data_IF_713156166900
#
_entry.id   IF_713156166900
#
_cell.length_a   1.000
_cell.length_b   1.000
_cell.length_c   1.000
_cell.angle_alpha   90.00
_cell.angle_beta   90.00
_cell.angle_gamma   90.00
#
_symmetry.space_group_name_H-M   'P 1'
#
loop_
_entity.id
_entity.type
_entity.pdbx_description
1 polymer ?
#
# COMPACT_ATOMS: atom_id res chain seq x y z
N UNK A 1 43.13 20.21 9.89
CA UNK A 1 42.33 19.23 9.18
C UNK A 1 41.07 18.59 9.65
N UNK A 2 40.25 19.03 8.29
CA UNK A 2 38.44 18.73 8.53
C UNK A 2 38.47 17.54 7.89
N UNK A 3 37.51 16.71 9.15
CA UNK A 3 37.06 15.93 9.39
C UNK A 3 35.95 15.12 8.41
N UNK A 4 36.47 14.56 6.68
CA UNK A 4 35.22 14.37 6.21
C UNK A 4 34.55 13.70 7.13
N UNK A 5 33.25 14.30 6.50
CA UNK A 5 31.66 13.33 7.24
C UNK A 5 31.71 13.35 9.05
N UNK A 6 32.50 14.41 9.58
CA UNK A 6 32.00 14.39 10.64
C UNK A 6 31.82 16.09 11.79
N UNK A 7 31.46 16.13 12.86
CA UNK A 7 31.16 17.35 13.19
C UNK A 7 32.23 18.34 12.94
N UNK A 8 31.79 19.96 12.21
CA UNK A 8 32.81 20.72 11.70
C UNK A 8 33.14 21.74 13.24
N UNK A 9 32.26 20.64 14.16
CA UNK A 9 33.18 21.53 15.22
C UNK A 9 34.79 21.57 15.60
N UNK A 10 35.46 22.47 16.66
CA UNK A 10 36.32 22.09 17.13
C UNK A 10 36.15 20.69 18.31
N UNK A 11 37.03 19.72 18.30
CA UNK A 11 37.12 18.68 19.04
C UNK A 11 36.50 19.15 20.53
N UNK A 12 37.03 20.41 21.10
CA UNK A 12 36.85 20.73 22.37
C UNK A 12 35.26 21.56 22.00
N UNK A 13 35.14 21.92 21.08
CA UNK A 13 33.43 22.78 21.49
C UNK A 13 32.83 21.24 21.05
N UNK A 14 32.89 20.36 20.60
CA UNK A 14 32.43 18.88 20.38
C UNK A 14 32.13 18.32 21.51
N UNK A 15 32.88 18.28 22.69
CA UNK A 15 32.83 18.19 24.11
C UNK A 15 32.17 18.55 25.07
N UNK A 16 32.18 20.00 24.62
CA UNK A 16 30.92 21.00 25.75
C UNK A 16 29.76 20.38 25.19
N UNK A 17 29.31 20.40 23.60
CA UNK A 17 27.62 20.12 23.43
C UNK A 17 27.47 18.87 23.75
N UNK A 18 28.58 17.56 24.02
CA UNK A 18 28.07 16.36 23.80
C UNK A 18 27.92 16.54 25.53
N UNK A 19 28.64 17.03 26.29
CA UNK A 19 28.62 17.47 27.76
C UNK A 19 27.04 17.86 28.06
N UNK A 20 27.15 19.26 27.92
CA UNK A 20 25.23 19.81 27.59
C UNK A 20 24.54 18.74 27.19
N UNK A 21 24.40 18.05 26.34
CA UNK A 21 23.05 17.16 25.86
C UNK A 21 23.44 16.37 26.79
N UNK A 22 24.40 15.35 27.36
CA UNK A 22 23.90 14.02 27.88
C UNK A 22 24.21 13.02 27.27
N UNK A 23 24.31 13.07 26.02
CA UNK A 23 24.63 11.94 25.19
C UNK A 23 25.17 12.34 23.65
N UNK A 24 25.83 11.04 22.90
CA UNK A 24 26.64 11.88 22.26
C UNK A 24 25.24 12.19 20.84
N UNK A 25 25.71 13.61 20.42
CA UNK A 25 25.00 14.24 19.45
C UNK A 25 25.02 13.56 18.02
N UNK A 26 23.57 13.55 17.31
CA UNK A 26 23.49 12.62 16.28
C UNK A 26 23.07 14.26 15.13
N UNK A 27 23.85 14.16 14.24
CA UNK A 27 24.02 15.14 13.30
C UNK A 27 22.81 15.12 12.42
N UNK A 28 21.68 15.85 12.64
CA UNK A 28 20.68 15.96 11.46
C UNK A 28 21.02 16.84 9.86
N UNK A 29 22.35 17.11 9.80
CA UNK A 29 22.50 17.97 8.68
C UNK A 29 22.80 17.05 7.49
N UNK A 30 22.58 17.47 6.41
CA UNK A 30 23.42 16.47 5.40
C UNK A 30 24.31 17.09 4.49
N UNK A 31 25.49 16.20 4.59
CA UNK A 31 26.88 16.31 4.24
C UNK A 31 27.00 15.95 2.82
N UNK A 32 27.83 16.21 2.36
CA UNK A 32 27.75 15.69 0.63
C UNK A 32 28.28 14.41 0.43
N UNK A 33 29.13 13.96 1.72
CA UNK A 33 29.45 12.83 1.58
C UNK A 33 28.57 12.00 2.32
N UNK A 34 28.01 12.09 2.67
CA UNK A 34 26.76 10.86 3.52
C UNK A 34 24.93 11.14 2.47
N UNK A 35 25.29 11.78 1.31
CA UNK A 35 24.25 11.68 0.25
C UNK A 35 24.78 11.11 -1.23
N UNK A 36 23.50 11.15 -1.79
CA UNK A 36 24.32 10.47 -3.20
C UNK A 36 24.86 12.33 -4.09
N UNK A 37 24.95 11.63 -5.01
CA UNK A 37 26.05 12.41 -6.02
C UNK A 37 24.82 13.36 -6.68
N UNK A 38 24.36 14.57 -6.90
CA UNK A 38 23.24 15.28 -7.69
C UNK A 38 23.16 14.85 -9.39
N UNK A 39 24.06 14.82 -9.59
CA UNK A 39 24.37 13.74 -10.68
C UNK A 39 24.40 12.26 -10.83
N UNK A 40 23.26 11.89 -11.73
CA UNK A 40 22.96 10.65 -11.81
C UNK A 40 23.17 10.03 -12.83
N UNK A 41 23.61 8.99 -13.53
CA UNK A 41 23.74 8.27 -14.72
C UNK A 41 22.54 8.09 -15.30
N UNK A 42 22.55 7.71 -16.89
CA UNK A 42 21.62 7.69 -17.24
C UNK A 42 20.98 5.91 -16.74
N UNK A 43 19.54 5.63 -16.68
CA UNK A 43 18.86 4.61 -15.69
C UNK A 43 18.16 3.96 -17.21
N UNK A 44 18.65 2.38 -17.15
CA UNK A 44 17.88 1.31 -17.84
C UNK A 44 16.74 0.65 -16.88
N UNK A 45 15.54 1.24 -17.08
CA UNK A 45 14.74 0.75 -16.06
C UNK A 45 14.41 -0.52 -17.12
N UNK A 46 13.62 -1.54 -16.17
CA UNK A 46 12.99 -2.87 -17.42
C UNK A 46 11.51 -2.13 -17.31
N UNK A 47 11.13 -2.49 -18.64
CA UNK A 47 10.01 -2.70 -19.04
C UNK A 47 8.89 -3.36 -18.20
N UNK A 48 7.08 -2.53 -18.04
CA UNK A 48 6.67 -2.60 -17.31
C UNK A 48 5.85 -4.34 -18.36
N UNK A 49 4.99 -4.90 -16.81
CA UNK A 49 4.72 -6.31 -17.26
C UNK A 49 3.67 -6.57 -18.69
N UNK A 50 2.88 -5.52 -19.26
CA UNK A 50 2.62 -5.12 -20.57
C UNK A 50 3.54 -4.86 -21.49
N UNK A 51 4.98 -4.87 -21.71
CA UNK A 51 5.75 -4.02 -22.35
C UNK A 51 5.62 -5.78 -23.37
N UNK A 52 5.01 -6.15 -24.54
CA UNK A 52 5.14 -7.02 -25.26
C UNK A 52 4.50 -6.99 -26.58
N UNK A 53 5.14 -7.54 -27.05
CA UNK A 53 4.72 -7.30 -28.95
C UNK A 53 3.37 -7.90 -29.67
N UNK A 54 3.66 -9.19 -28.87
CA UNK A 54 2.69 -9.88 -29.36
C UNK A 54 1.26 -10.49 -28.16
N UNK A 55 0.21 -10.76 -28.47
CA UNK A 55 -0.70 -11.57 -27.13
C UNK A 55 -1.15 -10.21 -26.37
N UNK A 56 -0.94 -9.37 -26.32
CA UNK A 56 -0.98 -7.83 -25.74
C UNK A 56 -2.58 -7.46 -25.50
N UNK A 57 -3.79 -7.57 -26.28
CA UNK A 57 -4.59 -6.75 -26.72
C UNK A 57 -5.27 -5.68 -25.30
N UNK A 58 -5.57 -4.63 -25.22
CA UNK A 58 -5.72 -3.58 -24.58
C UNK A 58 -7.48 -4.31 -23.86
N UNK A 59 -7.93 -4.74 -25.21
CA UNK A 59 -8.89 -4.83 -23.98
C UNK A 59 -9.46 -5.88 -23.34
N UNK A 60 -8.21 -7.09 -23.20
CA UNK A 60 -8.07 -8.06 -22.07
C UNK A 60 -7.50 -7.20 -20.74
N UNK A 61 -7.01 -6.49 -20.80
CA UNK A 61 -5.95 -5.43 -19.23
C UNK A 61 -7.12 -4.18 -19.49
N UNK A 62 -7.79 -3.96 -19.95
CA UNK A 62 -8.93 -2.98 -19.15
C UNK A 62 -9.90 -2.91 -18.56
N UNK A 63 -9.02 -2.83 -16.92
CA UNK A 63 -9.91 -3.16 -15.82
C UNK A 63 -10.92 -2.26 -15.50
N UNK A 64 -11.02 -0.99 -16.18
CA UNK A 64 -11.59 0.89 -16.12
C UNK A 64 -12.92 0.05 -17.05
N UNK A 65 -13.12 -0.95 -17.86
CA UNK A 65 -14.46 -1.10 -18.45
C UNK A 65 -14.52 -2.96 -17.99
N UNK A 66 -14.19 -3.48 -16.56
CA UNK A 66 -14.59 -4.30 -16.07
C UNK A 66 -15.18 -4.03 -14.88
N UNK A 67 -15.60 -2.87 -14.67
CA UNK A 67 -16.10 -2.14 -14.08
C UNK A 67 -17.68 -2.29 -14.14
N UNK A 68 -18.84 -2.81 -12.74
CA UNK A 68 -19.86 -3.11 -13.41
C UNK A 68 -20.65 -2.17 -12.52
N UNK A 69 -21.55 -1.80 -12.95
CA UNK A 69 -22.50 -1.25 -12.21
C UNK A 69 -23.21 -2.05 -10.82
N UNK A 70 -22.96 -1.07 -9.19
CA UNK A 70 -23.19 -1.72 -8.05
C UNK A 70 -24.27 -2.91 -8.46
N UNK A 71 -24.50 -4.19 -7.72
CA UNK A 71 -25.56 -4.85 -7.69
C UNK A 71 -26.40 -4.64 -6.51
N UNK A 72 -27.46 -4.25 -6.60
CA UNK A 72 -29.36 -3.88 -6.18
C UNK A 72 -29.36 -5.28 -5.18
N UNK A 73 -28.65 -4.84 -3.83
CA UNK A 73 -29.48 -5.91 -2.54
C UNK A 73 -30.77 -5.74 -2.48
N UNK A 74 -31.28 -4.42 -2.53
CA UNK A 74 -32.64 -3.83 -1.90
C UNK A 74 -33.02 -3.08 -2.43
N UNK A 75 -33.65 -2.96 -2.92
CA UNK A 75 -35.05 -1.87 -3.97
C UNK A 75 -36.55 -1.40 -3.22
N UNK A 76 -36.59 -0.05 -2.45
CA UNK A 76 -37.92 -0.14 -2.24
C UNK A 76 -38.89 0.56 -2.95
N UNK A 77 -39.77 -0.82 -3.37
CA UNK A 77 -40.56 -0.59 -4.50
C UNK A 77 -41.44 -2.15 -5.66
N UNK A 78 -42.15 -2.13 -6.30
CA UNK A 78 -43.04 -2.71 -7.10
C UNK A 78 -41.87 -3.87 -7.26
N UNK A 79 -42.08 -5.46 -6.76
CA UNK A 79 -40.66 -6.17 -7.08
C UNK A 79 -40.40 -6.38 -8.15
N UNK A 80 -39.51 -6.38 -8.60
CA UNK A 80 -39.06 -6.52 -10.40
C UNK A 80 -39.55 -7.83 -10.81
N UNK A 81 -40.01 -7.90 -12.08
CA UNK A 81 -40.12 -9.08 -12.66
C UNK A 81 -38.78 -10.05 -13.04
N UNK A 82 -38.78 -10.91 -12.78
CA UNK A 82 -37.27 -11.81 -13.18
C UNK A 82 -37.64 -11.89 -14.44
N UNK A 83 -36.20 -12.24 -14.95
CA UNK A 83 -36.13 -12.21 -16.72
C UNK A 83 -37.43 -13.51 -17.09
N UNK A 84 -37.58 -13.77 -17.93
CA UNK A 84 -39.20 -15.03 -18.24
C UNK A 84 -38.08 -16.18 -18.58
N UNK A 85 -38.12 -17.21 -17.60
CA UNK A 85 -37.52 -18.04 -17.44
C UNK A 85 -36.99 -19.21 -16.82
N UNK A 86 -36.16 -18.04 -15.27
CA UNK A 86 -35.78 -18.54 -14.15
C UNK A 86 -37.36 -18.73 -13.00
N UNK A 87 -37.65 -19.71 -13.01
CA UNK A 87 -38.36 -20.40 -11.34
C UNK A 87 -37.58 -20.00 -10.62
N UNK A 88 -37.31 -18.60 -10.06
CA UNK A 88 -36.98 -18.77 -8.40
C UNK A 88 -37.66 -19.75 -7.53
N UNK A 89 -36.63 -20.58 -7.83
CA UNK A 89 -36.69 -22.34 -6.32
C UNK A 89 -37.13 -21.21 -5.07
N UNK A 90 -38.43 -21.72 -4.57
CA UNK A 90 -38.91 -21.06 -3.43
C UNK A 90 -37.57 -20.96 -2.41
N UNK A 91 -36.93 -20.30 -1.85
CA UNK A 91 -35.82 -20.26 -0.77
C UNK A 91 -36.81 -20.50 0.86
N UNK A 92 -36.45 -21.21 1.19
CA UNK A 92 -38.13 -20.84 2.89
C UNK A 92 -36.75 -20.08 3.81
N UNK A 93 -37.71 -19.18 4.31
CA UNK A 93 -36.38 -18.59 5.05
C UNK A 93 -36.18 -19.35 6.03
N UNK A 94 -34.79 -19.01 5.70
CA UNK A 94 -34.36 -19.52 7.32
C UNK A 94 -33.86 -18.41 8.64
N UNK A 95 -33.65 -18.77 9.64
CA UNK A 95 -33.80 -18.26 11.17
C UNK A 95 -32.62 -17.56 10.67
N UNK A 96 -32.80 -15.95 11.37
CA UNK A 96 -31.67 -14.87 11.13
C UNK A 96 -30.61 -15.32 12.02
N UNK A 97 -29.25 -15.82 11.24
CA UNK A 97 -28.38 -15.38 11.56
C UNK A 97 -27.68 -14.52 11.98
N UNK A 98 -27.11 -13.93 13.32
CA UNK A 98 -26.18 -12.99 12.98
C UNK A 98 -25.48 -12.48 11.91
N UNK A 99 -25.68 -12.26 11.12
CA UNK A 99 -24.13 -11.96 10.13
C UNK A 99 -23.59 -10.87 10.00
N UNK A 100 -22.20 -11.41 9.99
CA UNK A 100 -21.19 -9.73 10.43
C UNK A 100 -20.48 -10.23 9.59
N UNK A 101 -20.20 -8.72 8.90
CA UNK A 101 -19.02 -8.84 7.42
C UNK A 101 -18.01 -8.90 8.15
N UNK A 102 -17.66 -10.54 7.36
CA UNK A 102 -16.23 -10.96 7.67
C UNK A 102 -16.05 -11.49 9.10
N UNK A 103 -14.99 -11.93 8.91
CA UNK A 103 -14.66 -12.77 9.94
C UNK A 103 -13.41 -12.05 11.47
N UNK A 104 -13.96 -11.66 13.28
CA UNK A 104 -12.65 -11.59 13.26
C UNK A 104 -11.84 -12.21 13.60
N UNK A 105 -10.36 -11.21 12.93
CA UNK A 105 -9.36 -11.28 13.10
C UNK A 105 -8.22 -10.95 14.48
N UNK A 106 -7.87 -12.07 15.38
CA UNK A 106 -6.96 -11.84 16.28
C UNK A 106 -5.58 -11.84 16.43
N UNK A 107 -4.89 -10.60 16.03
CA UNK A 107 -3.48 -10.29 15.87
C UNK A 107 -2.97 -10.72 17.21
N UNK A 108 -3.04 -10.89 18.81
CA UNK A 108 -2.11 -11.41 19.81
C UNK A 108 -2.65 -13.45 19.37
N UNK A 109 -3.04 -13.59 18.69
CA UNK A 109 -3.75 -14.77 18.92
C UNK A 109 -1.80 -16.06 18.89
N UNK A 110 -2.33 -17.08 19.12
CA UNK A 110 -0.87 -17.77 19.22
C UNK A 110 -0.85 -18.52 17.27
N UNK A 111 -0.13 -18.48 16.77
CA UNK A 111 0.04 -19.48 15.59
C UNK A 111 -0.31 -20.48 15.34
N UNK A 112 -1.23 -21.55 15.27
CA UNK A 112 -1.84 -22.65 14.95
C UNK A 112 -0.73 -23.40 14.05
N UNK A 113 0.34 -24.41 14.52
CA UNK A 113 1.13 -25.07 13.68
C UNK A 113 0.00 -26.20 12.20
#
# INVERSE_FOLDING_TARGET
MSVRGGDRLTPFVARIRDFFLRRKYNNSLRYADHYSKRSVPPAFLPGGIHHKISENPYYGRDARRQAFPSVEVYTSGPKLLTVGGDSALSISASKATEIVPGEKFSWDAPIQP
#
